data_IF_404189519407
#
_entry.id   IF_404189519407
#
_cell.length_a   1.000
_cell.length_b   1.000
_cell.length_c   1.000
_cell.angle_alpha   90.00
_cell.angle_beta   90.00
_cell.angle_gamma   90.00
#
_symmetry.space_group_name_H-M   'P 1'
#
loop_
_entity.id
_entity.type
_entity.pdbx_description
1 polymer ?
#
# COMPACT_ATOMS: atom_id res chain seq x y z
N UNK A 1 -29.20 2.72 14.60
CA UNK A 1 -29.68 2.79 12.83
C UNK A 1 -29.90 4.02 12.82
N UNK A 2 -28.68 4.32 12.07
CA UNK A 2 -27.99 5.65 11.82
C UNK A 2 -29.01 6.21 10.37
N UNK A 3 -29.49 6.69 10.27
CA UNK A 3 -30.39 7.67 8.89
C UNK A 3 -29.12 8.20 8.20
N UNK A 4 -29.18 8.25 7.21
CA UNK A 4 -27.69 8.79 6.28
C UNK A 4 -28.93 9.47 5.66
N UNK A 5 -29.00 10.93 5.05
CA UNK A 5 -29.86 11.26 4.29
C UNK A 5 -29.12 11.49 2.60
N UNK A 6 -28.16 11.10 2.67
CA UNK A 6 -27.22 11.49 1.13
C UNK A 6 -26.87 9.80 1.06
N UNK A 7 -27.19 9.30 0.78
CA UNK A 7 -26.99 7.58 -0.28
C UNK A 7 -25.47 7.45 -0.45
N UNK A 8 -24.90 9.05 -1.13
CA UNK A 8 -23.06 9.19 -1.50
C UNK A 8 -22.41 8.74 -0.40
N UNK A 9 -22.64 9.60 0.77
CA UNK A 9 -22.57 9.86 2.19
C UNK A 9 -22.30 8.14 2.43
N UNK A 10 -23.66 7.63 2.81
CA UNK A 10 -23.65 6.28 3.10
C UNK A 10 -22.59 5.13 2.74
N UNK A 11 -22.80 5.47 1.77
CA UNK A 11 -21.29 4.55 0.43
C UNK A 11 -20.48 4.73 1.08
N UNK A 12 -19.82 5.83 0.99
CA UNK A 12 -18.61 5.85 1.45
C UNK A 12 -17.94 5.93 3.36
N UNK A 13 -18.85 6.04 3.93
CA UNK A 13 -18.83 5.73 5.19
C UNK A 13 -18.68 4.44 5.73
N UNK A 14 -19.80 3.51 4.60
CA UNK A 14 -19.17 2.23 4.94
C UNK A 14 -18.12 1.58 4.30
N UNK A 15 -17.91 1.84 3.25
CA UNK A 15 -16.46 1.74 2.91
C UNK A 15 -15.56 1.67 3.47
N UNK A 16 -15.21 3.13 4.41
CA UNK A 16 -14.18 3.80 5.15
C UNK A 16 -13.97 2.55 5.77
N UNK A 17 -15.67 2.20 7.21
CA UNK A 17 -15.71 1.22 7.93
C UNK A 17 -15.50 -0.07 7.72
N UNK A 18 -15.50 -0.60 6.40
CA UNK A 18 -14.85 -2.09 5.87
C UNK A 18 -13.61 -1.95 6.02
N UNK A 19 -12.90 -1.23 5.10
CA UNK A 19 -11.88 -0.99 5.08
C UNK A 19 -10.71 -1.10 6.15
N UNK A 20 -11.93 -0.25 7.74
CA UNK A 20 -10.72 -0.32 8.73
C UNK A 20 -10.96 -2.01 9.31
N UNK A 21 -12.14 -2.47 9.61
CA UNK A 21 -12.34 -3.70 9.67
C UNK A 21 -11.75 -5.06 9.57
N UNK A 22 -11.39 -4.41 8.20
CA UNK A 22 -10.71 -5.46 7.54
C UNK A 22 -9.14 -5.84 7.80
N UNK A 23 -8.63 -4.69 8.35
CA UNK A 23 -7.34 -4.26 9.18
C UNK A 23 -7.54 -4.55 10.14
N UNK A 24 -8.38 -4.81 10.80
CA UNK A 24 -8.45 -5.22 12.58
C UNK A 24 -8.58 -4.34 13.67
N UNK A 25 -8.50 -2.90 12.62
CA UNK A 25 -8.62 -1.85 13.71
C UNK A 25 -9.57 -1.64 14.48
N UNK A 26 -9.30 -1.07 15.81
CA UNK A 26 -10.65 -0.78 16.50
C UNK A 26 -10.73 0.88 15.88
N UNK A 27 -12.26 0.25 15.63
CA UNK A 27 -13.19 1.88 15.41
C UNK A 27 -13.88 2.18 16.65
N UNK A 28 -13.14 3.30 16.93
CA UNK A 28 -14.14 4.36 18.19
C UNK A 28 -15.29 4.92 17.37
N UNK A 29 -16.40 4.93 18.41
CA UNK A 29 -17.61 5.75 17.96
C UNK A 29 -18.17 6.79 19.00
N UNK A 30 -18.12 8.26 18.09
CA UNK A 30 -18.44 9.07 19.14
C UNK A 30 -20.14 9.51 18.64
N UNK A 31 -21.07 10.55 19.27
CA UNK A 31 -22.32 10.48 19.19
C UNK A 31 -22.65 12.11 19.80
N UNK A 32 -22.84 13.05 18.98
CA UNK A 32 -22.95 14.42 19.81
C UNK A 32 -24.66 15.22 19.00
N UNK A 33 -25.19 14.81 19.92
CA UNK A 33 -26.46 15.51 19.64
C UNK A 33 -27.44 14.51 18.62
N UNK A 34 -28.83 15.11 18.29
CA UNK A 34 -29.97 13.90 17.71
C UNK A 34 -29.84 15.09 16.58
N UNK A 35 -30.78 13.87 15.80
CA UNK A 35 -31.28 14.67 14.33
C UNK A 35 -32.61 16.01 14.22
N UNK A 36 -32.08 16.88 14.40
CA UNK A 36 -33.04 18.42 15.01
C UNK A 36 -32.40 18.79 15.35
N UNK A 37 -30.86 18.92 16.11
CA UNK A 37 -30.28 19.72 16.91
C UNK A 37 -29.38 20.71 16.09
N UNK A 38 -29.52 20.55 15.02
CA UNK A 38 -29.26 21.14 13.88
C UNK A 38 -29.74 22.27 13.69
N UNK A 39 -29.08 23.69 13.41
CA UNK A 39 -29.75 24.70 12.75
C UNK A 39 -29.47 24.36 11.36
N UNK A 40 -30.27 25.18 10.52
CA UNK A 40 -30.47 24.93 9.36
C UNK A 40 -28.92 25.69 8.47
N UNK A 41 -28.48 24.68 7.48
CA UNK A 41 -27.38 25.45 6.99
C UNK A 41 -26.04 25.85 8.15
N UNK A 42 -26.25 25.37 9.19
CA UNK A 42 -25.08 25.95 9.98
C UNK A 42 -23.98 24.44 10.59
N UNK A 43 -22.64 25.03 9.93
CA UNK A 43 -21.47 24.08 10.01
C UNK A 43 -21.46 23.66 11.43
N UNK A 44 -21.34 22.29 11.81
CA UNK A 44 -20.63 22.08 13.81
C UNK A 44 -19.08 22.22 13.59
N UNK A 45 -18.58 22.43 14.70
CA UNK A 45 -17.14 22.27 14.90
C UNK A 45 -17.12 21.42 16.33
N UNK A 46 -15.86 20.26 15.73
CA UNK A 46 -15.50 19.32 16.53
C UNK A 46 -14.03 19.81 16.56
N UNK A 47 -13.66 19.77 18.12
CA UNK A 47 -12.48 20.30 18.41
C UNK A 47 -11.87 18.92 19.56
N UNK A 48 -10.20 19.52 19.51
CA UNK A 48 -9.94 18.06 20.79
C UNK A 48 -8.27 18.22 20.58
N UNK A 49 -7.89 17.28 21.22
CA UNK A 49 -6.06 17.47 21.26
C UNK A 49 -5.71 15.57 21.40
N UNK A 50 -4.57 15.50 20.03
CA UNK A 50 -3.97 14.08 20.14
C UNK A 50 -2.50 14.41 20.94
N UNK A 51 -2.54 12.82 21.16
CA UNK A 51 -1.12 12.86 22.18
C UNK A 51 -0.70 11.38 21.66
N UNK A 52 0.51 11.17 21.87
CA UNK A 52 1.44 9.60 22.02
C UNK A 52 0.69 9.14 23.27
N UNK A 53 0.15 8.00 23.25
CA UNK A 53 0.02 6.70 24.27
C UNK A 53 0.60 6.62 25.20
N UNK A 54 2.16 6.29 24.74
CA UNK A 54 3.07 6.02 25.90
C UNK A 54 3.45 7.58 26.70
N UNK A 55 3.75 8.38 25.20
CA UNK A 55 4.77 9.84 26.28
C UNK A 55 3.61 10.90 26.97
N UNK A 56 2.35 10.89 26.36
CA UNK A 56 1.33 11.47 26.93
C UNK A 56 1.79 12.89 25.95
N UNK A 57 2.83 13.29 25.36
CA UNK A 57 3.26 14.34 24.20
C UNK A 57 2.12 14.73 23.14
N UNK A 58 2.05 16.15 22.78
CA UNK A 58 1.52 16.24 21.74
C UNK A 58 2.18 16.37 20.79
N UNK A 59 0.78 15.88 19.67
CA UNK A 59 1.15 15.74 18.37
C UNK A 59 1.09 16.21 17.75
N UNK A 60 1.90 17.19 17.09
CA UNK A 60 2.01 18.06 16.28
C UNK A 60 1.76 17.96 14.83
N UNK A 61 1.10 18.54 13.84
CA UNK A 61 0.87 18.15 12.48
C UNK A 61 0.07 16.92 12.45
N UNK A 62 -0.43 16.38 13.34
CA UNK A 62 -1.48 15.25 13.05
C UNK A 62 -2.74 15.94 12.06
N UNK A 63 -2.47 15.03 10.65
CA UNK A 63 -3.55 14.97 9.72
C UNK A 63 -4.89 14.54 9.93
N UNK A 64 -6.13 14.78 10.44
CA UNK A 64 -7.57 14.57 10.62
C UNK A 64 -7.88 14.76 9.28
N UNK A 65 -8.45 13.69 8.34
CA UNK A 65 -9.32 14.09 7.47
C UNK A 65 -11.05 13.67 7.27
N UNK A 66 -11.62 13.99 6.78
CA UNK A 66 -13.19 13.29 6.85
C UNK A 66 -13.04 12.79 5.14
N UNK A 67 -13.27 11.13 5.68
CA UNK A 67 -13.21 10.10 4.59
C UNK A 67 -13.92 10.57 3.53
N UNK A 68 -13.46 10.27 1.95
CA UNK A 68 -14.04 10.70 0.64
C UNK A 68 -14.39 12.54 0.51
N UNK A 69 -14.10 13.35 1.51
CA UNK A 69 -14.23 14.55 1.26
C UNK A 69 -12.54 14.89 1.24
N UNK A 70 -12.78 15.97 1.05
CA UNK A 70 -11.74 17.17 0.98
C UNK A 70 -11.01 17.78 2.61
N UNK A 71 -12.06 17.52 2.72
CA UNK A 71 -12.35 18.69 4.10
C UNK A 71 -11.55 18.38 5.35
N UNK A 72 -10.71 18.66 5.77
CA UNK A 72 -9.41 18.16 6.85
C UNK A 72 -8.86 18.93 7.83
N UNK A 73 -8.61 18.78 8.91
CA UNK A 73 -7.42 20.05 9.45
C UNK A 73 -5.69 19.29 9.49
N UNK A 74 -5.15 19.98 10.57
CA UNK A 74 -4.15 19.27 11.30
C UNK A 74 -4.10 20.15 12.90
N UNK A 75 -3.24 19.42 13.65
CA UNK A 75 -3.21 19.66 15.31
C UNK A 75 -2.18 20.67 14.80
N UNK A 76 -2.06 21.42 16.29
CA UNK A 76 -1.05 22.89 16.23
C UNK A 76 -0.25 22.25 17.08
N UNK A 77 0.67 23.46 17.51
CA UNK A 77 2.25 22.82 18.43
C UNK A 77 1.71 22.14 19.77
N UNK A 78 0.74 22.01 20.08
CA UNK A 78 -0.18 21.59 21.36
C UNK A 78 -0.62 20.59 21.48
N UNK A 79 -0.90 20.06 19.66
CA UNK A 79 -1.48 18.98 19.58
C UNK A 79 -3.22 19.15 19.32
N UNK A 80 -3.90 20.18 19.76
CA UNK A 80 -5.06 20.79 19.29
C UNK A 80 -5.26 20.74 18.06
N UNK A 81 -6.87 20.48 17.44
CA UNK A 81 -7.40 20.78 16.49
C UNK A 81 -8.78 21.46 16.51
N UNK A 82 -9.19 21.56 15.51
CA UNK A 82 -10.42 22.27 14.96
C UNK A 82 -11.09 22.24 14.11
N UNK A 83 -11.86 21.01 13.76
CA UNK A 83 -12.75 20.99 12.12
C UNK A 83 -14.06 21.43 12.26
N UNK A 84 -14.71 22.16 11.27
CA UNK A 84 -15.64 22.18 10.52
C UNK A 84 -16.30 21.69 9.21
N UNK A 85 -17.52 21.07 9.62
CA UNK A 85 -18.15 20.34 8.55
C UNK A 85 -19.67 20.16 9.02
N UNK A 86 -20.77 19.81 8.00
CA UNK A 86 -21.71 19.96 8.09
C UNK A 86 -22.18 18.55 9.06
N UNK A 87 -23.48 19.08 9.78
CA UNK A 87 -24.05 18.02 10.27
C UNK A 87 -24.33 16.14 9.81
N UNK A 88 -23.75 15.15 10.42
CA UNK A 88 -24.22 14.16 9.73
C UNK A 88 -23.58 12.83 10.50
N UNK A 89 -23.80 11.45 9.77
CA UNK A 89 -22.92 10.87 9.88
C UNK A 89 -21.06 10.85 8.73
N UNK A 90 -20.10 10.48 9.87
CA UNK A 90 -18.81 11.12 9.13
C UNK A 90 -17.97 9.83 9.22
N UNK A 91 -16.92 9.53 8.76
CA UNK A 91 -15.62 8.49 9.64
C UNK A 91 -14.71 10.06 9.36
N UNK A 92 -13.99 9.96 10.12
CA UNK A 92 -12.36 10.82 10.68
C UNK A 92 -11.33 9.62 10.50
N UNK A 93 -10.23 10.39 10.00
CA UNK A 93 -8.94 9.19 10.24
C UNK A 93 -8.06 10.94 10.36
N UNK A 94 -7.36 9.87 11.61
CA UNK A 94 -5.79 10.65 12.38
C UNK A 94 -4.66 9.55 11.42
N UNK A 95 -4.29 10.50 11.28
CA UNK A 95 -2.68 9.84 10.51
C UNK A 95 -1.27 10.83 10.83
N UNK A 96 -0.52 10.48 11.24
CA UNK A 96 0.92 10.99 12.43
C UNK A 96 2.23 9.61 11.29
N UNK A 97 3.59 10.51 10.83
CA UNK A 97 4.28 9.98 10.50
C UNK A 97 4.39 9.12 11.52
N UNK A 98 4.96 7.73 11.41
CA UNK A 98 5.22 6.41 12.31
C UNK A 98 4.16 6.28 13.62
N UNK A 99 3.03 6.59 13.14
CA UNK A 99 2.07 6.16 13.89
C UNK A 99 1.15 5.15 13.56
N UNK A 100 0.03 4.83 14.11
CA UNK A 100 -1.34 3.60 13.70
C UNK A 100 -2.41 4.95 13.22
N UNK A 101 -2.50 4.40 11.94
CA UNK A 101 -3.41 5.09 11.73
C UNK A 101 -4.78 5.29 12.10
N UNK A 102 -5.35 5.86 12.93
CA UNK A 102 -6.78 5.79 13.36
C UNK A 102 -7.90 6.46 13.14
N UNK A 103 -9.03 5.55 12.88
CA UNK A 103 -10.21 5.83 12.54
C UNK A 103 -11.73 5.52 13.40
N UNK A 104 -12.16 6.71 13.41
CA UNK A 104 -13.41 6.55 14.32
C UNK A 104 -14.61 7.37 13.33
N UNK A 105 -15.71 6.75 13.69
CA UNK A 105 -16.93 6.60 13.34
C UNK A 105 -17.87 7.65 14.11
N UNK A 106 -18.08 8.27 13.30
CA UNK A 106 -18.82 10.05 14.16
C UNK A 106 -20.13 10.24 13.25
N UNK A 107 -21.06 10.32 14.35
CA UNK A 107 -22.66 10.67 13.92
C UNK A 107 -22.43 12.20 14.91
N UNK A 108 -22.34 13.44 14.23
CA UNK A 108 -23.11 14.78 15.17
C UNK A 108 -23.48 15.59 14.38
N UNK A 109 -24.18 16.21 15.25
CA UNK A 109 -25.32 17.03 14.74
C UNK A 109 -25.45 18.43 15.86
N UNK A 110 -24.58 18.76 16.76
CA UNK A 110 -24.04 19.92 17.64
C UNK A 110 -22.28 19.47 17.86
N UNK A 111 -21.72 20.45 18.39
CA UNK A 111 -20.41 20.80 18.75
C UNK A 111 -20.41 19.97 19.40
N UNK A 112 -18.97 19.24 19.66
CA UNK A 112 -18.01 18.29 20.51
C UNK A 112 -17.02 18.31 20.62
N UNK A 113 -16.42 17.92 21.55
CA UNK A 113 -14.99 17.40 21.95
C UNK A 113 -14.53 15.75 22.06
N UNK A 114 -13.29 15.60 21.43
CA UNK A 114 -13.25 14.53 20.98
C UNK A 114 -11.04 14.38 20.94
N UNK A 115 -10.84 13.93 22.25
CA UNK A 115 -9.42 13.52 22.39
C UNK A 115 -8.88 12.30 21.92
N UNK A 116 -7.96 12.28 21.86
CA UNK A 116 -7.24 11.05 21.19
C UNK A 116 -5.88 10.91 21.48
N UNK A 117 -5.34 9.64 21.58
CA UNK A 117 -4.45 8.98 21.99
C UNK A 117 -4.03 8.15 20.72
N UNK A 118 -2.38 8.36 19.96
CA UNK A 118 -1.82 7.63 18.64
C UNK A 118 -0.99 6.71 19.35
N UNK A 119 -1.31 5.27 19.12
CA UNK A 119 0.25 4.76 18.79
C UNK A 119 0.79 4.54 18.09
N UNK A 120 2.38 4.83 18.64
CA UNK A 120 4.06 4.20 17.32
C UNK A 120 3.75 3.30 17.25
N UNK A 121 4.01 2.63 15.73
CA UNK A 121 4.23 2.04 14.86
C UNK A 121 5.40 1.27 15.21
N UNK A 122 5.56 -0.17 16.05
CA UNK A 122 7.40 -0.40 16.07
C UNK A 122 7.94 -0.53 15.28
N UNK A 123 8.89 0.24 15.07
CA UNK A 123 9.62 0.03 13.75
C UNK A 123 10.28 -1.85 13.42
N UNK A 124 9.55 -2.73 13.51
CA UNK A 124 9.44 -3.82 12.84
C UNK A 124 10.81 -3.69 11.63
N UNK A 125 12.12 -3.44 11.95
CA UNK A 125 13.03 -3.97 10.74
C UNK A 125 12.26 -5.35 10.30
N UNK A 126 11.43 -5.24 9.50
CA UNK A 126 11.64 -6.67 8.88
C UNK A 126 12.80 -7.00 8.29
N UNK A 127 14.17 -7.79 8.92
CA UNK A 127 15.19 -8.08 8.43
C UNK A 127 14.89 -8.55 6.65
N UNK A 128 14.99 -8.12 6.23
CA UNK A 128 14.98 -8.27 4.72
C UNK A 128 15.82 -9.61 4.82
N UNK A 129 15.12 -10.76 5.12
CA UNK A 129 16.05 -11.78 4.39
C UNK A 129 15.88 -12.11 3.33
N UNK A 130 16.61 -11.35 2.54
CA UNK A 130 16.94 -11.65 0.89
C UNK A 130 16.82 -13.20 0.91
N UNK A 131 15.97 -14.00 1.46
CA UNK A 131 16.50 -15.33 0.41
C UNK A 131 16.74 -14.92 -1.11
N UNK A 132 17.90 -15.06 -0.84
CA UNK A 132 18.64 -15.08 -2.18
C UNK A 132 17.76 -16.34 -2.77
N UNK A 133 16.81 -16.05 -3.95
CA UNK A 133 16.57 -17.01 -4.85
C UNK A 133 17.59 -16.25 -4.95
N UNK A 134 18.85 -17.47 -5.32
CA UNK A 134 20.08 -17.13 -6.29
C UNK A 134 18.91 -17.20 -7.68
N UNK A 135 19.04 -16.01 -8.08
CA UNK A 135 19.13 -15.62 -9.54
C UNK A 135 20.67 -16.02 -9.63
N UNK A 136 20.82 -17.08 -10.06
CA UNK A 136 22.06 -17.40 -11.05
C UNK A 136 22.40 -15.84 -11.28
N UNK A 137 23.20 -15.44 -10.49
CA UNK A 137 24.10 -14.14 -11.26
C UNK A 137 24.23 -14.40 -12.63
N UNK A 138 23.96 -13.25 -13.41
CA UNK A 138 24.36 -13.04 -14.77
C UNK A 138 25.69 -12.42 -14.10
N UNK A 139 26.24 -13.46 -13.83
CA UNK A 139 27.71 -12.87 -14.02
C UNK A 139 28.03 -12.43 -15.27
N UNK A 140 28.31 -11.16 -15.40
CA UNK A 140 28.91 -10.52 -16.47
C UNK A 140 29.34 -11.08 -17.09
N UNK A 141 28.66 -11.85 -17.81
CA UNK A 141 29.42 -12.66 -19.56
C UNK A 141 30.36 -11.33 -20.09
N UNK A 142 31.57 -11.91 -19.95
CA UNK A 142 32.61 -10.92 -20.46
C UNK A 142 32.48 -10.59 -22.16
N UNK A 143 32.48 -9.61 -22.54
CA UNK A 143 31.98 -9.58 -24.15
C UNK A 143 31.94 -10.65 -24.83
N UNK A 144 30.97 -11.44 -25.35
CA UNK A 144 31.29 -12.91 -25.88
C UNK A 144 31.38 -14.01 -25.72
N UNK A 145 30.77 -14.53 -24.20
CA UNK A 145 30.11 -15.70 -23.85
C UNK A 145 28.56 -15.77 -24.03
N UNK A 146 28.14 -16.99 -24.98
CA UNK A 146 26.81 -17.41 -24.48
C UNK A 146 26.67 -18.34 -24.20
N UNK A 147 25.76 -18.88 -22.79
CA UNK A 147 25.57 -19.79 -22.21
C UNK A 147 24.45 -20.29 -22.57
N UNK A 148 24.37 -21.70 -22.30
CA UNK A 148 23.10 -22.49 -22.97
C UNK A 148 22.63 -23.04 -21.73
N UNK A 149 21.53 -22.63 -21.28
CA UNK A 149 21.17 -23.31 -20.01
C UNK A 149 20.61 -24.66 -20.44
N UNK A 150 20.11 -25.59 -19.35
CA UNK A 150 19.83 -26.85 -19.50
C UNK A 150 18.03 -27.14 -20.08
N UNK A 151 17.70 -26.05 -19.13
CA UNK A 151 16.46 -25.83 -19.84
C UNK A 151 16.38 -25.17 -20.79
N UNK A 152 16.43 -24.51 -21.80
CA UNK A 152 16.72 -24.05 -22.92
C UNK A 152 16.62 -24.88 -23.78
N UNK A 153 17.96 -26.09 -23.40
CA UNK A 153 18.28 -27.35 -24.25
C UNK A 153 16.98 -28.05 -24.33
N UNK A 154 16.12 -28.13 -22.90
CA UNK A 154 15.51 -29.25 -23.15
C UNK A 154 13.91 -28.52 -23.36
N UNK A 155 13.82 -27.51 -23.74
CA UNK A 155 12.67 -26.78 -24.75
C UNK A 155 12.70 -26.76 -26.19
N UNK A 156 13.96 -26.95 -26.49
CA UNK A 156 14.61 -27.20 -28.15
C UNK A 156 13.44 -28.31 -28.89
N UNK A 157 12.96 -28.23 -30.03
CA UNK A 157 12.13 -29.31 -30.64
C UNK A 157 13.35 -30.40 -31.15
N UNK A 158 12.80 -31.44 -30.80
CA UNK A 158 13.60 -32.95 -30.77
C UNK A 158 13.02 -33.33 -32.00
N UNK A 159 13.75 -33.84 -33.01
CA UNK A 159 13.60 -34.66 -34.07
C UNK A 159 13.60 -36.32 -33.27
N UNK A 160 12.78 -37.14 -33.60
CA UNK A 160 13.06 -38.12 -32.78
C UNK A 160 13.06 -38.70 -31.25
N UNK A 161 12.97 -38.09 -30.71
CA UNK A 161 13.09 -37.46 -29.58
C UNK A 161 14.19 -37.96 -28.73
N UNK A 162 15.55 -37.12 -29.44
CA UNK A 162 16.71 -36.89 -29.06
C UNK A 162 16.38 -35.70 -29.24
N UNK A 163 17.90 -34.80 -28.52
CA UNK A 163 18.00 -33.66 -28.37
C UNK A 163 19.35 -33.27 -29.27
N UNK A 164 19.31 -33.05 -30.63
CA UNK A 164 20.62 -32.31 -31.04
C UNK A 164 21.40 -31.57 -30.65
N UNK A 165 22.51 -31.72 -29.56
CA UNK A 165 22.92 -30.72 -29.05
C UNK A 165 24.44 -30.00 -30.17
N UNK A 166 24.22 -30.62 -30.87
CA UNK A 166 25.62 -29.99 -32.29
C UNK A 166 24.38 -29.01 -33.25
N UNK A 167 23.63 -29.47 -32.94
CA UNK A 167 22.32 -28.34 -33.97
C UNK A 167 22.22 -26.86 -33.06
N UNK A 168 21.87 -27.27 -31.83
CA UNK A 168 21.95 -25.91 -31.03
C UNK A 168 22.52 -25.04 -30.91
N UNK A 169 23.95 -25.53 -31.01
CA UNK A 169 25.91 -25.11 -31.05
C UNK A 169 25.27 -23.92 -32.34
N UNK A 170 24.97 -24.78 -33.75
CA UNK A 170 25.43 -23.90 -34.76
C UNK A 170 24.22 -22.77 -34.88
N UNK A 171 23.09 -22.99 -34.04
CA UNK A 171 22.18 -21.56 -34.12
C UNK A 171 22.67 -20.51 -33.51
N UNK A 172 23.73 -20.68 -32.83
CA UNK A 172 24.38 -19.44 -31.54
C UNK A 172 24.94 -18.13 -32.83
N UNK A 173 25.23 -17.45 -32.23
CA UNK A 173 25.57 -15.98 -32.73
C UNK A 173 26.93 -16.15 -32.69
N UNK A 174 27.47 -16.08 -33.89
CA UNK A 174 29.14 -16.34 -34.13
C UNK A 174 29.79 -17.87 -34.93
N UNK A 175 28.88 -18.23 -34.54
CA UNK A 175 29.06 -19.95 -35.42
C UNK A 175 28.65 -20.01 -36.58
N UNK A 176 29.94 -20.76 -37.58
CA UNK A 176 29.33 -21.56 -38.68
C UNK A 176 30.05 -23.02 -39.09
N UNK A 177 29.03 -23.28 -39.49
CA UNK A 177 28.92 -24.50 -39.95
C UNK A 177 30.00 -24.83 -41.55
N UNK A 178 30.74 -25.69 -41.17
CA UNK A 178 31.84 -26.49 -42.25
C UNK A 178 31.39 -27.87 -43.58
N UNK A 179 30.45 -26.90 -44.44
CA UNK A 179 30.06 -27.72 -45.12
C UNK A 179 28.28 -28.26 -44.56
N UNK A 180 27.54 -28.81 -45.78
CA UNK A 180 26.02 -29.37 -45.76
C UNK A 180 25.97 -30.36 -44.92
N UNK A 181 27.36 -31.41 -44.78
CA UNK A 181 27.48 -32.99 -44.41
C UNK A 181 28.60 -32.86 -43.35
N UNK A 182 29.24 -31.76 -42.22
CA UNK A 182 29.82 -32.35 -41.83
C UNK A 182 29.63 -32.17 -40.13
N UNK A 183 30.12 -32.75 -39.18
CA UNK A 183 29.74 -32.49 -38.02
C UNK A 183 30.36 -31.53 -36.83
N UNK A 184 31.26 -31.06 -37.90
CA UNK A 184 32.19 -29.75 -37.43
C UNK A 184 31.41 -28.46 -37.69
N UNK A 185 31.72 -27.52 -36.80
CA UNK A 185 31.46 -25.79 -36.45
C UNK A 185 33.01 -25.12 -36.04
N UNK A 186 32.90 -23.99 -36.90
CA UNK A 186 34.14 -22.55 -36.47
C UNK A 186 33.24 -21.82 -35.26
N UNK A 187 33.95 -21.24 -34.60
CA UNK A 187 33.73 -20.72 -33.51
C UNK A 187 34.73 -18.56 -33.95
N UNK A 188 33.94 -17.42 -34.19
CA UNK A 188 34.25 -16.41 -34.55
C UNK A 188 35.56 -17.04 -35.34
N UNK A 189 35.09 -17.42 -36.43
CA UNK A 189 36.27 -17.77 -37.64
C UNK A 189 37.39 -18.01 -37.68
N UNK A 190 37.88 -19.01 -36.46
CA UNK A 190 39.22 -19.94 -36.49
C UNK A 190 38.59 -21.39 -37.27
#
# INVERSE_FOLDING_TARGET
IVFIKDPTQAFIHNTAIETAVRQKKKIERYHFGEIGDEKMGQKIVISGKVIDLKTGEPLHRTNIQISGTQEGTTTDETGRYTLKFTPGAHVLSFSFVDYETKVIDLVAYKNGEINLDMEKVPFLLDEVVVQGQVIQEITTSGIGQTQLSMQELKRAPSFLGEVDLIKQVQNLPGVTTVGEAASGFNVRGG
#
